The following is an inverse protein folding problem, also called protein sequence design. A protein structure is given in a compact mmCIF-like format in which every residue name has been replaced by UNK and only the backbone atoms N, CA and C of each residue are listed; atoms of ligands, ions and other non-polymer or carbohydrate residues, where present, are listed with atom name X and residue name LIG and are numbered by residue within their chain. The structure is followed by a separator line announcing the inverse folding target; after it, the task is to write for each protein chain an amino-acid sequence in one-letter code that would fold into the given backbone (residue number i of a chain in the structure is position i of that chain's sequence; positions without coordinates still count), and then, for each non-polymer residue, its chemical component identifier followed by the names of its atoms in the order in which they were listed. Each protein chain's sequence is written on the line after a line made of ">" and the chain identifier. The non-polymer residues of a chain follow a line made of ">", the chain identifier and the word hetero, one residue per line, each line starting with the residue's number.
data_IF_738327090643
#
_entry.id   IF_738327090643
#
_cell.length_a   1.000
_cell.length_b   1.000
_cell.length_c   1.000
_cell.angle_alpha   90.00
_cell.angle_beta   90.00
_cell.angle_gamma   90.00
#
_symmetry.space_group_name_H-M   'P 1'
#
loop_
_entity.id
_entity.type
_entity.pdbx_description
1 polymer ?
#
# COMPACT_ATOMS: atom_id res chain seq x y z
N UNK A 1 14.97 -4.91 -3.52
CA UNK A 1 14.63 -3.47 -4.13
C UNK A 1 14.33 -2.80 -2.53
N UNK A 2 14.72 -1.48 -2.77
CA UNK A 2 14.65 -0.45 -1.66
C UNK A 2 12.69 -0.16 -1.45
N UNK A 3 12.02 0.24 -0.20
CA UNK A 3 10.98 0.75 -0.03
C UNK A 3 10.36 1.90 -1.00
N UNK A 4 11.35 2.89 -1.05
CA UNK A 4 11.28 3.93 -1.82
C UNK A 4 10.82 3.59 -3.12
N UNK A 5 12.23 2.94 -4.09
CA UNK A 5 11.30 2.75 -5.30
C UNK A 5 10.07 1.69 -5.84
N UNK A 6 9.79 0.92 -4.75
CA UNK A 6 8.35 0.18 -4.93
C UNK A 6 7.12 1.44 -4.79
N UNK A 7 7.55 2.06 -3.65
CA UNK A 7 6.81 2.98 -3.36
C UNK A 7 6.30 4.52 -4.55
N UNK A 8 7.98 5.40 -5.39
CA UNK A 8 7.63 5.22 -6.67
C UNK A 8 7.18 4.69 -7.60
N UNK A 9 7.21 3.63 -7.87
CA UNK A 9 6.82 2.40 -9.25
C UNK A 9 4.91 2.69 -8.94
N UNK A 10 4.48 2.21 -7.84
CA UNK A 10 3.34 2.38 -7.02
C UNK A 10 2.50 3.80 -7.64
N UNK A 11 2.74 5.15 -7.43
CA UNK A 11 2.83 6.31 -7.69
C UNK A 11 2.82 6.29 -9.19
N UNK A 12 3.86 5.93 -9.75
CA UNK A 12 3.73 6.48 -11.42
C UNK A 12 2.77 5.31 -11.25
N UNK A 13 2.29 4.52 -11.78
CA UNK A 13 1.20 3.68 -11.63
C UNK A 13 -0.17 4.24 -11.35
N UNK A 14 -0.10 5.01 -10.50
CA UNK A 14 -1.66 5.77 -9.97
C UNK A 14 -1.81 7.08 -10.69
N UNK A 15 -0.50 7.31 -11.75
CA UNK A 15 -0.39 9.04 -12.59
C UNK A 15 -1.25 8.03 -13.44
N UNK A 16 -0.32 7.44 -13.75
CA UNK A 16 -0.67 6.34 -15.39
C UNK A 16 -2.25 5.98 -15.52
N UNK A 17 -3.23 6.15 -14.60
CA UNK A 17 -4.22 5.66 -14.34
C UNK A 17 -5.31 6.57 -14.06
N UNK A 18 -4.67 8.08 -14.05
CA UNK A 18 -5.49 9.28 -14.16
C UNK A 18 -5.68 9.82 -12.56
N UNK A 19 -5.10 9.07 -11.57
CA UNK A 19 -5.30 9.55 -10.24
C UNK A 19 -5.06 10.95 -9.88
N UNK A 20 -5.98 11.56 -9.19
CA UNK A 20 -5.88 13.15 -8.65
C UNK A 20 -4.30 12.88 -7.76
N UNK A 21 -3.80 13.89 -7.49
CA UNK A 21 -2.54 14.31 -6.63
C UNK A 21 -3.09 13.76 -5.35
N UNK A 22 -4.30 14.69 -4.64
CA UNK A 22 -4.57 14.11 -3.49
C UNK A 22 -4.90 12.65 -3.51
N UNK A 23 -5.24 11.86 -4.03
CA UNK A 23 -5.24 10.21 -3.85
C UNK A 23 -4.04 9.62 -3.96
N UNK A 24 -3.14 10.15 -4.80
CA UNK A 24 -1.88 9.87 -4.77
C UNK A 24 -1.31 10.03 -3.56
N UNK A 25 -1.03 10.47 -3.23
CA UNK A 25 -0.59 11.29 -1.76
C UNK A 25 -0.96 10.24 -0.80
N UNK A 26 -2.30 10.21 -0.48
CA UNK A 26 -3.28 9.61 0.73
C UNK A 26 -2.73 8.03 0.03
N UNK A 27 -2.63 7.68 -0.98
CA UNK A 27 -2.55 6.10 -0.98
C UNK A 27 -1.13 5.88 -0.97
N UNK A 28 0.35 6.55 -1.35
CA UNK A 28 1.52 6.60 -0.72
C UNK A 28 1.55 6.49 0.38
N UNK A 29 0.78 7.71 1.10
CA UNK A 29 1.12 7.13 2.60
C UNK A 29 0.66 5.79 3.26
N UNK A 30 -0.23 5.93 2.51
CA UNK A 30 -0.70 4.11 3.31
C UNK A 30 0.07 3.12 3.02
N UNK A 31 0.78 2.98 1.68
CA UNK A 31 1.63 1.93 1.16
C UNK A 31 2.89 2.21 2.11
N UNK A 32 3.22 3.68 2.43
CA UNK A 32 4.93 3.59 3.33
C UNK A 32 4.83 3.15 4.58
N UNK A 33 3.16 2.88 4.88
CA UNK A 33 2.53 2.45 6.53
C UNK A 33 2.85 1.40 6.62
N UNK A 34 2.33 0.49 5.37
CA UNK A 34 1.96 -0.90 5.24
C UNK A 34 3.54 -1.65 5.16
N UNK A 35 4.44 -0.92 4.40
CA UNK A 35 5.62 -1.57 4.08
C UNK A 35 6.55 -1.28 5.66
N UNK A 36 6.37 -0.22 6.71
CA UNK A 36 7.08 0.21 8.10
C UNK A 36 6.25 -0.89 8.99
N UNK A 37 5.08 -1.25 8.83
CA UNK A 37 4.41 -2.35 9.35
C UNK A 37 4.82 -3.93 9.14
N UNK A 38 5.02 -4.08 8.09
CA UNK A 38 5.53 -5.56 7.78
C UNK A 38 6.86 -5.62 8.21
N UNK A 39 8.21 -5.03 7.94
CA UNK A 39 9.41 -4.86 8.20
C UNK A 39 9.75 -6.30 7.62
N UNK A 40 9.74 -6.35 6.27
CA UNK A 40 10.48 -7.14 5.36
C UNK A 40 10.51 -6.77 3.76
N UNK A 41 12.16 -7.34 3.53
CA UNK A 41 12.14 -7.06 2.50
C UNK A 41 11.00 -7.34 1.39
N UNK A 42 10.73 -6.59 0.42
CA UNK A 42 10.23 -6.63 -0.68
C UNK A 42 8.93 -7.72 -1.62
N UNK A 43 10.72 -8.76 -1.54
CA UNK A 43 10.61 -10.23 -2.72
C UNK A 43 9.95 -10.64 -1.85
N UNK A 44 9.71 -10.48 -0.32
CA UNK A 44 9.25 -11.67 0.41
C UNK A 44 7.90 -11.30 0.92
N UNK A 45 7.05 -10.47 0.22
CA UNK A 45 5.86 -9.75 1.13
C UNK A 45 4.53 -10.89 -0.12
N UNK A 46 4.26 -11.02 1.44
CA UNK A 46 2.74 -11.96 0.85
C UNK A 46 1.35 -11.33 1.05
N UNK A 47 0.48 -12.02 0.51
CA UNK A 47 -1.03 -11.63 0.58
C UNK A 47 -1.73 -11.74 1.76
N UNK A 48 -0.67 -12.30 2.81
CA UNK A 48 -1.27 -12.92 4.38
C UNK A 48 -0.66 -11.10 5.27
N UNK A 49 0.71 -10.54 4.82
CA UNK A 49 1.31 -9.60 5.17
C UNK A 49 -0.04 -8.60 4.62
N UNK A 50 -0.61 -8.65 3.83
CA UNK A 50 -1.52 -7.70 3.99
C UNK A 50 -2.63 -7.84 4.80
N UNK A 51 -3.17 -8.81 4.65
CA UNK A 51 -4.30 -9.36 5.84
C UNK A 51 -3.93 -8.88 7.03
N UNK A 52 -2.70 -9.00 7.93
CA UNK A 52 -2.08 -8.93 9.37
C UNK A 52 -2.30 -7.53 9.17
N UNK A 53 -1.96 -6.56 8.34
CA UNK A 53 -1.87 -5.41 8.21
C UNK A 53 -3.13 -4.63 8.63
N UNK A 54 -4.17 -5.05 8.04
CA UNK A 54 -5.87 -4.90 7.79
C UNK A 54 -6.39 -5.18 9.23
N UNK A 55 -5.81 -6.13 9.49
CA UNK A 55 -6.29 -6.70 10.59
C UNK A 55 -6.15 -5.58 11.95
N UNK A 56 -4.66 -5.78 11.79
CA UNK A 56 -4.18 -4.44 12.58
C UNK A 56 -4.94 -2.89 12.65
N UNK A 57 -4.98 -2.70 11.31
CA UNK A 57 -6.25 -1.69 11.39
C UNK A 57 -7.48 -1.20 11.91
N UNK A 58 -8.26 -2.48 11.77
CA UNK A 58 -9.53 -3.09 12.21
C UNK A 58 -9.39 -2.60 13.70
N UNK A 59 -8.50 -3.53 14.38
CA UNK A 59 -8.13 -3.39 15.84
C UNK A 59 -7.70 -2.24 16.19
N UNK A 60 -7.26 -1.44 15.75
CA UNK A 60 -7.55 0.41 15.83
C UNK A 60 -8.27 1.47 16.26
N UNK A 61 -9.55 0.67 15.14
CA UNK A 61 -10.64 1.08 14.69
C UNK A 61 -11.17 2.39 14.11
N UNK A 62 -9.96 2.34 13.32
CA UNK A 62 -10.26 3.49 12.01
C UNK A 62 -11.09 2.86 10.86
N UNK A 63 -11.44 4.07 10.31
CA UNK A 63 -12.53 4.06 9.63
C UNK A 63 -12.74 2.87 8.21
N UNK A 64 -13.68 2.88 7.92
CA UNK A 64 -14.21 1.87 6.49
C UNK A 64 -13.56 2.49 5.57
N UNK A 65 -13.08 3.85 5.08
CA UNK A 65 -13.23 4.17 4.06
C UNK A 65 -11.05 3.97 4.19
N UNK A 66 -10.58 4.62 5.73
CA UNK A 66 -8.99 4.57 5.73
C UNK A 66 -9.07 2.94 5.32
N UNK A 67 -9.57 2.01 5.85
CA UNK A 67 -9.15 1.25 5.78
C UNK A 67 -9.54 0.30 3.98
N UNK A 68 -10.31 0.43 3.34
CA UNK A 68 -10.26 0.30 1.63
C UNK A 68 -9.67 0.94 1.44
N UNK A 69 -8.92 2.47 1.43
CA UNK A 69 -8.03 3.12 0.81
C UNK A 69 -6.40 2.28 1.48
N UNK A 70 -6.15 1.69 2.26
CA UNK A 70 -5.14 0.62 2.76
C UNK A 70 -4.93 -0.36 1.84
N UNK A 71 -6.44 -1.24 1.78
CA UNK A 71 -6.40 -2.64 1.23
C UNK A 71 -6.02 -2.02 -0.70
N UNK A 72 -6.61 -1.14 -1.38
CA UNK A 72 -6.47 -0.91 -2.53
C UNK A 72 -5.30 -0.64 -2.58
N UNK A 73 -4.36 0.04 -2.12
CA UNK A 73 -3.16 0.40 -2.76
C UNK A 73 -2.29 -1.05 -2.17
N UNK A 74 -2.32 -1.52 -1.09
CA UNK A 74 -1.84 -3.17 -1.05
C UNK A 74 -1.92 -3.43 -2.47
N UNK A 75 -3.29 -3.60 -2.97
CA UNK A 75 -3.92 -4.62 -4.22
C UNK A 75 -2.99 -4.29 -5.36
N UNK A 76 -2.86 -2.46 -5.64
CA UNK A 76 -2.32 -2.26 -6.61
C UNK A 76 -1.42 -2.52 -6.86
N UNK A 77 -0.31 -2.43 -5.61
CA UNK A 77 1.24 -2.62 -5.48
C UNK A 77 1.49 -4.07 -5.59
N UNK A 78 0.92 -5.31 -5.39
CA UNK A 78 0.96 -6.32 -5.44
C UNK A 78 0.76 -6.93 -7.13
N UNK A 79 -0.08 -6.16 -7.66
CA UNK A 79 -0.38 -6.27 -9.50
C UNK A 79 0.26 -6.07 -9.82
N UNK A 80 1.35 -4.53 -9.47
CA UNK A 80 1.56 -3.86 -10.54
C UNK A 80 3.56 -3.68 -9.93
N UNK A 81 3.63 -3.74 -9.09
CA UNK A 81 5.03 -3.67 -8.80
C UNK A 81 5.83 -5.39 -7.94
N UNK A 82 5.15 -6.31 -7.44
CA UNK A 82 5.39 -7.39 -7.25
C UNK A 82 5.24 -8.64 -8.02
N UNK A 83 5.48 -8.28 -9.39
CA UNK A 83 5.16 -9.51 -10.40
C UNK A 83 6.14 -10.75 -10.49
#
# INVERSE_FOLDING_TARGET
>A
MSYDSCVNAAIIEMQLRGYSPKTIDSYSNNLNRFLLFIDKPVDDLTTEDVRSFLLSLIKKKLSTSYINSAYFVCQLFFKSVLK
#
